data_IF_796255712449
#
_entry.id   IF_796255712449
#
_cell.length_a   1.000
_cell.length_b   1.000
_cell.length_c   1.000
_cell.angle_alpha   90.00
_cell.angle_beta   90.00
_cell.angle_gamma   90.00
#
_symmetry.space_group_name_H-M   'P 1'
#
loop_
_entity.id
_entity.type
_entity.pdbx_description
1 polymer ?
#
# COMPACT_ATOMS: atom_id res chain seq x y z
N UNK A 1 -2.68 -18.38 9.03
CA UNK A 1 -2.47 -19.82 9.64
C UNK A 1 -3.43 -20.27 10.89
N UNK A 2 -3.10 -19.42 11.81
CA UNK A 2 -4.24 -19.19 12.85
C UNK A 2 -5.81 -19.01 12.48
N UNK A 3 -5.96 -18.80 11.82
CA UNK A 3 -7.70 -18.65 10.98
C UNK A 3 -8.01 -19.88 11.17
N UNK A 4 -6.98 -20.98 10.19
CA UNK A 4 -7.11 -22.14 10.13
C UNK A 4 -6.88 -23.15 10.80
N UNK A 5 -6.57 -23.04 12.07
CA UNK A 5 -6.26 -24.07 12.72
C UNK A 5 -7.76 -24.65 13.55
N UNK A 6 -7.58 -25.75 13.52
CA UNK A 6 -8.35 -26.73 14.12
C UNK A 6 -9.03 -26.60 15.17
N UNK A 7 -8.43 -26.07 16.66
CA UNK A 7 -8.59 -25.52 17.80
C UNK A 7 -9.39 -23.86 17.79
N UNK A 8 -8.98 -22.90 16.74
CA UNK A 8 -9.22 -21.80 17.01
C UNK A 8 -10.73 -21.59 15.69
N UNK A 9 -11.05 -23.07 15.24
CA UNK A 9 -12.29 -23.64 14.58
C UNK A 9 -13.20 -23.84 15.08
N UNK A 10 -12.86 -24.39 16.29
CA UNK A 10 -13.63 -25.10 17.47
C UNK A 10 -13.55 -24.14 18.09
N UNK A 11 -13.57 -22.69 18.63
CA UNK A 11 -13.78 -21.92 19.56
C UNK A 11 -12.66 -22.20 20.76
N UNK A 12 -11.80 -22.87 20.75
CA UNK A 12 -10.90 -23.71 21.59
C UNK A 12 -10.10 -22.92 21.84
N UNK A 13 -10.15 -21.59 22.03
CA UNK A 13 -8.49 -21.03 22.64
C UNK A 13 -8.82 -20.13 23.33
N UNK A 14 -7.88 -19.64 24.40
CA UNK A 14 -6.80 -18.92 25.42
C UNK A 14 -6.43 -17.61 25.13
N UNK A 15 -6.66 -16.79 26.40
CA UNK A 15 -5.82 -16.21 26.26
C UNK A 15 -4.55 -15.82 25.77
N UNK A 16 -3.61 -17.00 26.39
CA UNK A 16 -2.40 -17.92 25.96
C UNK A 16 -2.14 -18.55 24.07
N UNK A 17 -3.57 -18.58 23.51
CA UNK A 17 -3.52 -19.95 22.86
C UNK A 17 -2.46 -19.14 21.71
N UNK A 18 -2.22 -17.89 21.42
CA UNK A 18 -1.65 -17.22 20.15
C UNK A 18 0.22 -17.45 20.16
N UNK A 19 0.61 -17.37 22.04
CA UNK A 19 1.98 -17.46 22.38
C UNK A 19 2.53 -18.61 22.61
N UNK A 20 1.45 -19.89 22.68
CA UNK A 20 1.69 -21.63 22.82
C UNK A 20 1.40 -22.06 21.41
N UNK A 21 0.55 -22.09 20.83
CA UNK A 21 0.68 -22.96 19.73
C UNK A 21 0.61 -22.29 18.55
N UNK A 22 1.20 -20.84 18.08
CA UNK A 22 1.93 -20.24 17.02
C UNK A 22 3.40 -19.89 17.19
N UNK A 23 4.11 -20.28 16.64
CA UNK A 23 5.87 -19.99 17.03
C UNK A 23 5.57 -19.09 15.48
N UNK A 24 5.80 -18.22 15.98
CA UNK A 24 6.05 -16.64 14.83
C UNK A 24 7.25 -17.21 13.91
N UNK A 25 8.11 -18.05 14.73
CA UNK A 25 9.40 -18.57 13.90
C UNK A 25 9.48 -19.67 12.47
N UNK A 26 7.83 -19.53 11.99
CA UNK A 26 7.70 -20.92 11.02
C UNK A 26 7.46 -20.56 9.95
N UNK A 27 8.34 -19.02 9.20
CA UNK A 27 8.21 -18.15 8.00
C UNK A 27 10.02 -18.04 7.81
N UNK A 28 10.78 -18.47 9.05
CA UNK A 28 12.34 -18.10 8.68
C UNK A 28 13.17 -19.28 7.82
N UNK A 29 12.27 -20.93 7.49
CA UNK A 29 13.28 -21.62 6.97
C UNK A 29 12.61 -21.65 4.95
N UNK A 30 11.42 -20.83 4.84
CA UNK A 30 11.19 -20.47 3.27
C UNK A 30 11.54 -19.17 2.92
N UNK A 31 11.97 -18.42 3.57
CA UNK A 31 12.32 -16.98 3.15
C UNK A 31 14.01 -16.97 2.22
N UNK A 32 14.84 -17.98 3.22
CA UNK A 32 15.94 -17.84 2.38
C UNK A 32 16.41 -17.40 1.06
N UNK A 33 15.31 -18.25 0.18
CA UNK A 33 15.58 -18.00 -1.48
C UNK A 33 14.67 -17.34 -2.61
N UNK A 34 13.91 -16.66 -1.44
CA UNK A 34 12.62 -15.64 -2.23
C UNK A 34 12.36 -13.95 -1.29
N UNK A 35 13.43 -14.08 -0.46
CA UNK A 35 13.54 -12.68 0.21
C UNK A 35 13.92 -11.76 -0.74
N UNK A 36 15.37 -11.84 -1.24
CA UNK A 36 16.02 -11.04 -2.37
C UNK A 36 14.83 -10.63 -3.36
N UNK A 37 14.33 -11.56 -4.41
CA UNK A 37 13.12 -11.18 -5.50
C UNK A 37 12.56 -10.54 -4.82
N UNK A 38 11.60 -10.82 -3.85
CA UNK A 38 10.77 -10.17 -2.63
C UNK A 38 11.05 -8.86 -2.85
N UNK A 39 12.08 -8.03 -2.22
CA UNK A 39 12.50 -7.42 -1.79
C UNK A 39 12.97 -6.13 -3.34
N UNK A 40 13.49 -6.75 -3.99
CA UNK A 40 13.23 -6.30 -5.86
C UNK A 40 11.98 -5.77 -6.26
N UNK A 41 11.02 -6.50 -6.17
CA UNK A 41 10.00 -6.66 -6.78
C UNK A 41 9.08 -5.57 -5.54
N UNK A 42 9.20 -5.15 -4.57
CA UNK A 42 8.62 -4.16 -3.71
C UNK A 42 9.32 -3.42 -3.70
N UNK A 43 10.31 -2.97 -3.95
CA UNK A 43 10.98 -1.68 -4.79
C UNK A 43 10.64 -1.30 -6.06
N UNK A 44 10.48 -1.93 -6.80
CA UNK A 44 10.31 -1.71 -7.97
C UNK A 44 8.51 -0.97 -8.19
N UNK A 45 7.33 -2.19 -7.25
CA UNK A 45 6.35 -1.79 -7.52
C UNK A 45 5.91 -0.14 -6.66
N UNK A 46 6.58 -0.22 -5.40
CA UNK A 46 6.76 1.11 -4.57
C UNK A 46 6.98 2.20 -5.50
N UNK A 47 8.59 1.82 -6.34
CA UNK A 47 8.75 3.32 -7.16
C UNK A 47 7.61 3.47 -8.37
N UNK A 48 6.77 2.66 -9.00
CA UNK A 48 6.00 2.39 -10.11
C UNK A 48 4.76 3.61 -9.26
N UNK A 49 4.13 2.47 -8.12
CA UNK A 49 3.02 3.77 -7.44
C UNK A 49 3.12 4.81 -7.26
N UNK A 50 4.50 4.81 -7.00
CA UNK A 50 4.82 6.57 -6.93
C UNK A 50 4.81 7.27 -7.66
N UNK A 51 5.51 6.84 -8.96
CA UNK A 51 5.59 7.87 -10.44
C UNK A 51 4.12 7.89 -10.88
N UNK A 52 2.96 6.70 -10.72
CA UNK A 52 1.70 7.27 -11.19
C UNK A 52 1.26 8.32 -10.71
N UNK A 53 0.88 8.13 -9.38
CA UNK A 53 0.53 9.42 -7.94
C UNK A 53 0.92 10.43 -8.06
N UNK A 54 2.50 10.68 -8.67
CA UNK A 54 3.09 11.61 -8.91
C UNK A 54 2.64 12.26 -10.72
N UNK A 55 2.26 11.40 -11.24
CA UNK A 55 1.78 11.65 -12.94
C UNK A 55 0.55 12.57 -12.69
N UNK A 56 -0.66 12.20 -11.56
CA UNK A 56 -1.70 12.98 -10.77
C UNK A 56 -1.45 14.21 -10.45
N UNK A 57 -0.27 14.14 -10.22
CA UNK A 57 0.02 15.80 -9.66
C UNK A 57 0.75 16.53 -10.88
N UNK A 58 1.32 16.00 -11.86
CA UNK A 58 2.10 16.75 -12.72
C UNK A 58 0.69 17.74 -13.59
N UNK A 59 1.01 18.76 -12.95
CA UNK A 59 0.41 20.02 -13.28
C UNK A 59 0.19 20.26 -15.30
N UNK A 60 -1.08 20.77 -15.25
CA UNK A 60 -0.89 20.31 -17.06
C UNK A 60 -0.31 21.33 -17.48
N UNK A 61 0.69 21.31 -18.12
CA UNK A 61 1.35 22.51 -19.25
C UNK A 61 0.70 23.52 -19.57
N UNK A 62 -0.61 23.66 -19.78
CA UNK A 62 -1.53 24.91 -19.86
C UNK A 62 -2.56 25.62 -18.29
N UNK A 63 -1.00 26.14 -17.42
CA UNK A 63 -1.48 26.14 -16.34
C UNK A 63 -2.42 27.56 -16.11
N UNK A 64 -3.57 27.74 -17.07
CA UNK A 64 -4.57 28.63 -17.08
C UNK A 64 -5.87 27.56 -17.42
N UNK A 65 -6.36 27.35 -16.10
CA UNK A 65 -7.66 27.06 -15.55
C UNK A 65 -9.00 27.90 -16.23
N UNK A 66 -9.64 27.46 -16.94
CA UNK A 66 -10.41 28.45 -17.72
C UNK A 66 -11.36 28.75 -16.53
N UNK A 67 -11.66 28.63 -15.35
CA UNK A 67 -12.07 29.51 -14.26
C UNK A 67 -11.47 30.23 -13.86
N UNK A 68 -9.92 30.42 -13.64
CA UNK A 68 -9.04 31.19 -13.44
C UNK A 68 -9.00 32.37 -14.78
N UNK A 69 -9.36 32.07 -16.32
CA UNK A 69 -9.59 32.84 -17.36
C UNK A 69 -10.85 33.16 -17.27
N UNK A 70 -11.89 33.16 -16.75
CA UNK A 70 -13.03 33.94 -16.52
C UNK A 70 -13.17 35.06 -15.37
N UNK A 71 -12.61 34.28 -14.58
CA UNK A 71 -11.88 35.80 -13.16
C UNK A 71 -10.94 36.38 -13.09
N UNK A 72 -10.32 36.12 -14.27
CA UNK A 72 -9.81 37.37 -14.58
C UNK A 72 -9.67 38.76 -15.35
N UNK A 73 -11.20 37.85 -16.81
CA UNK A 73 -11.85 38.40 -17.62
C UNK A 73 -13.21 39.42 -17.06
N UNK A 74 -13.42 38.99 -15.71
CA UNK A 74 -14.09 39.51 -15.04
C UNK A 74 -13.99 40.93 -14.55
N UNK A 75 -12.68 40.78 -13.95
CA UNK A 75 -11.46 41.90 -13.15
C UNK A 75 -10.88 42.75 -14.01
N UNK A 76 -10.93 42.61 -15.38
CA UNK A 76 -10.93 43.57 -16.70
C UNK A 76 -11.62 44.75 -17.19
N UNK A 77 -13.17 43.84 -17.27
CA UNK A 77 -14.38 44.59 -17.27
C UNK A 77 -14.83 45.40 -16.51
N UNK A 78 -14.04 45.76 -15.16
CA UNK A 78 -14.81 46.75 -13.93
C UNK A 78 -13.28 47.74 -13.95
#
# INVERSE_FOLDING_TARGET
RMMYSTSFMAGQYDTRFVEERFSMDTSQDIKGDMTEVAAILATLVAHQQTQRAAHIIQRNERDTSNWKWVGRWERMQR
#
